data_IF_429098320945
#
_entry.id   IF_429098320945
#
_cell.length_a   1.000
_cell.length_b   1.000
_cell.length_c   1.000
_cell.angle_alpha   90.00
_cell.angle_beta   90.00
_cell.angle_gamma   90.00
#
_symmetry.space_group_name_H-M   'P 1'
#
loop_
_entity.id
_entity.type
_entity.pdbx_description
1 polymer ?
#
# COMPACT_ATOMS: atom_id res chain seq x y z
N UNK A 1 -5.70 -0.54 -23.02
CA UNK A 1 -5.80 -1.44 -21.79
C UNK A 1 -5.32 -0.72 -20.56
N UNK A 2 -5.02 -0.01 -20.38
CA UNK A 2 -4.49 0.91 -19.20
C UNK A 2 -5.51 1.37 -18.51
N UNK A 3 -6.36 1.64 -19.17
CA UNK A 3 -7.76 2.58 -18.90
C UNK A 3 -8.41 1.86 -18.04
N UNK A 4 -8.68 0.36 -18.64
CA UNK A 4 -9.58 -0.66 -18.29
C UNK A 4 -9.14 -1.53 -17.19
N UNK A 5 -7.57 -1.74 -17.00
CA UNK A 5 -7.29 -2.15 -15.70
C UNK A 5 -7.57 -0.68 -14.08
N UNK A 6 -7.73 0.54 -14.79
CA UNK A 6 -7.32 1.33 -13.73
C UNK A 6 -9.08 1.21 -13.17
N UNK A 7 -10.34 1.33 -14.16
CA UNK A 7 -11.22 0.96 -14.28
C UNK A 7 -11.73 -0.08 -12.89
N UNK A 8 -11.21 -1.36 -13.04
CA UNK A 8 -11.32 -2.44 -12.63
C UNK A 8 -10.95 -2.68 -11.52
N UNK A 9 -9.67 -1.48 -11.05
CA UNK A 9 -8.77 -1.22 -9.60
C UNK A 9 -9.84 -0.50 -8.90
N UNK A 10 -10.44 0.54 -9.66
CA UNK A 10 -11.03 1.96 -8.69
C UNK A 10 -12.70 0.86 -7.91
N UNK A 11 -12.65 -0.05 -9.17
CA UNK A 11 -14.18 -0.87 -8.58
C UNK A 11 -13.47 -1.44 -7.74
N UNK A 12 -12.77 -1.98 -7.33
CA UNK A 12 -12.36 -3.35 -6.40
C UNK A 12 -11.80 -2.47 -5.07
N UNK A 13 -11.30 -1.34 -5.48
CA UNK A 13 -10.89 -0.41 -4.03
C UNK A 13 -12.34 -0.07 -3.67
N UNK A 14 -13.11 0.03 -4.29
CA UNK A 14 -14.76 0.82 -4.02
C UNK A 14 -15.02 0.07 -2.63
N UNK A 15 -15.28 -1.69 -3.89
CA UNK A 15 -15.84 -2.78 -3.22
C UNK A 15 -14.75 -3.13 -1.80
N UNK A 16 -14.04 -3.62 -1.92
CA UNK A 16 -12.98 -3.16 -0.27
C UNK A 16 -13.80 -2.19 0.55
N UNK A 17 -13.79 -0.99 0.31
CA UNK A 17 -13.80 -0.28 1.52
C UNK A 17 -14.87 0.10 1.71
N UNK A 18 -16.09 -0.27 0.73
CA UNK A 18 -18.07 -0.01 1.12
C UNK A 18 -18.39 -1.38 2.23
N UNK A 19 -17.61 -2.28 1.30
CA UNK A 19 -18.20 -3.65 1.65
C UNK A 19 -17.30 -4.69 2.97
N UNK A 20 -16.08 -4.51 2.36
CA UNK A 20 -15.56 -5.60 3.36
C UNK A 20 -14.65 -4.88 4.23
N UNK A 21 -14.55 -3.50 4.69
CA UNK A 21 -14.07 -3.15 5.89
C UNK A 21 -15.02 -3.16 6.95
N UNK A 22 -16.88 -3.16 6.55
CA UNK A 22 -17.95 -3.65 7.21
C UNK A 22 -17.95 -4.76 7.62
N UNK A 23 -17.38 -5.67 6.98
CA UNK A 23 -17.77 -7.17 7.28
C UNK A 23 -17.74 -7.62 8.76
N UNK A 24 -18.13 -8.35 9.34
CA UNK A 24 -17.82 -8.56 10.90
C UNK A 24 -16.77 -9.13 11.49
N UNK A 25 -16.57 -9.91 9.98
CA UNK A 25 -15.20 -10.94 10.37
C UNK A 25 -14.12 -10.29 10.25
N UNK A 26 -13.83 -9.24 9.97
CA UNK A 26 -12.68 -8.29 10.14
C UNK A 26 -13.07 -7.26 11.85
N UNK A 27 -13.79 -7.02 12.51
CA UNK A 27 -14.13 -6.50 13.86
C UNK A 27 -13.48 -7.53 14.82
N UNK A 28 -13.67 -8.82 14.08
CA UNK A 28 -13.12 -9.89 15.41
C UNK A 28 -11.73 -10.34 15.34
N UNK A 29 -11.19 -9.78 14.55
CA UNK A 29 -9.26 -9.32 14.27
C UNK A 29 -8.70 -8.12 15.00
N UNK A 30 -8.17 -8.65 15.29
CA UNK A 30 -7.06 -7.53 16.51
C UNK A 30 -6.99 -6.09 14.94
N UNK A 31 -6.66 -4.81 15.59
CA UNK A 31 -6.02 -4.02 14.46
C UNK A 31 -4.67 -4.37 14.33
N UNK A 32 -3.84 -5.17 15.10
CA UNK A 32 -2.24 -4.99 14.16
C UNK A 32 -2.77 -6.39 13.50
N UNK A 33 -3.20 -7.42 13.64
CA UNK A 33 -3.60 -8.48 12.73
C UNK A 33 -4.06 -8.18 11.30
N UNK A 34 -4.87 -7.06 11.50
CA UNK A 34 -5.59 -6.46 9.93
C UNK A 34 -4.74 -5.63 9.12
N UNK A 35 -3.97 -4.94 9.92
CA UNK A 35 -2.71 -4.05 9.51
C UNK A 35 -1.43 -4.66 8.45
N UNK A 36 -1.13 -5.92 9.51
CA UNK A 36 -0.50 -6.95 8.95
C UNK A 36 -0.80 -7.54 7.80
N UNK A 37 -1.86 -8.45 8.14
CA UNK A 37 -2.75 -8.82 6.77
C UNK A 37 -2.72 -7.89 5.29
N UNK A 38 -3.15 -6.60 5.67
CA UNK A 38 -3.25 -6.05 4.37
C UNK A 38 -1.69 -5.42 3.88
N UNK A 39 -0.77 -5.59 4.62
CA UNK A 39 0.67 -5.19 4.74
C UNK A 39 1.31 -6.41 3.55
N UNK A 40 0.59 -7.49 4.23
CA UNK A 40 1.04 -8.86 3.32
C UNK A 40 0.71 -9.13 1.88
N UNK A 41 -0.59 -8.52 1.71
CA UNK A 41 -1.42 -8.60 0.87
C UNK A 41 -0.48 -7.13 -0.28
N UNK A 42 -0.08 -5.99 0.41
CA UNK A 42 0.96 -5.22 -0.41
C UNK A 42 2.28 -5.80 -1.11
N UNK A 43 2.98 -6.07 0.39
CA UNK A 43 4.18 -6.87 -0.36
C UNK A 43 4.06 -8.05 -1.68
N UNK A 44 3.00 -9.27 -1.44
CA UNK A 44 2.82 -9.98 -2.34
C UNK A 44 2.61 -9.48 -3.53
N UNK A 45 1.20 -8.14 -3.37
CA UNK A 45 1.15 -7.58 -5.27
C UNK A 45 2.44 -6.78 -5.47
N UNK A 46 3.53 -5.72 -4.64
CA UNK A 46 4.73 -5.40 -5.46
C UNK A 46 5.51 -6.05 -5.45
N UNK A 47 5.71 -7.25 -4.64
CA UNK A 47 6.64 -8.07 -5.54
C UNK A 47 6.54 -8.95 -7.23
N UNK A 48 5.06 -8.88 -6.65
CA UNK A 48 4.57 -9.47 -8.45
C UNK A 48 4.20 -8.51 -8.97
N UNK A 49 4.06 -7.32 -8.92
CA UNK A 49 4.14 -5.94 -9.99
C UNK A 49 5.83 -6.09 -10.63
N UNK A 50 6.38 -6.97 -9.50
CA UNK A 50 8.04 -6.15 -10.05
C UNK A 50 8.71 -7.05 -11.03
N UNK A 51 8.22 -8.42 -10.87
CA UNK A 51 8.96 -9.48 -11.66
C UNK A 51 8.01 -9.78 -12.75
N UNK A 52 6.24 -8.81 -13.27
CA UNK A 52 5.63 -9.18 -13.70
C UNK A 52 6.70 -8.87 -15.31
N UNK A 53 5.86 -10.17 -16.45
CA UNK A 53 6.28 -10.08 -17.50
C UNK A 53 5.15 -9.65 -18.64
N UNK A 54 4.02 -10.68 -18.07
CA UNK A 54 2.56 -10.82 -18.71
C UNK A 54 1.86 -10.00 -18.62
N UNK A 55 0.66 -9.02 -19.32
CA UNK A 55 -0.21 -8.09 -18.89
C UNK A 55 -1.25 -8.41 -18.04
N UNK A 56 -1.83 -10.22 -18.43
CA UNK A 56 -3.10 -10.97 -17.97
C UNK A 56 -2.78 -10.60 -16.31
N UNK A 57 -2.08 -11.02 -16.14
CA UNK A 57 -1.61 -11.53 -14.24
C UNK A 57 -1.34 -9.94 -13.70
N UNK A 58 -2.04 -9.03 -14.40
CA UNK A 58 -2.36 -7.77 -13.44
C UNK A 58 -3.80 -7.95 -12.98
N UNK A 59 -4.41 -8.58 -13.60
CA UNK A 59 -6.23 -8.61 -13.26
C UNK A 59 -6.01 -9.66 -12.07
N UNK A 60 -5.07 -10.71 -11.83
CA UNK A 60 -4.95 -11.67 -10.73
C UNK A 60 -4.33 -11.02 -9.67
N UNK A 61 -3.64 -10.02 -9.64
CA UNK A 61 -2.94 -9.23 -8.80
C UNK A 61 -3.60 -8.00 -7.85
N UNK A 62 -4.61 -7.62 -8.87
CA UNK A 62 -5.78 -6.27 -8.41
C UNK A 62 -5.95 -6.75 -7.50
N UNK A 63 -7.21 -7.76 -7.08
CA UNK A 63 -7.53 -7.85 -5.90
C UNK A 63 -6.74 -7.94 -4.81
N UNK A 64 -5.69 -8.41 -4.69
CA UNK A 64 -4.50 -8.18 -3.63
C UNK A 64 -3.87 -7.21 -3.48
N UNK A 65 -3.65 -6.44 -4.20
CA UNK A 65 -3.54 -5.10 -4.58
C UNK A 65 -4.39 -4.49 -3.45
N UNK A 66 -5.64 -4.56 -3.73
CA UNK A 66 -7.02 -3.70 -3.50
C UNK A 66 -7.36 -4.44 -1.98
N UNK A 67 -6.65 -5.37 -1.46
CA UNK A 67 -6.86 -5.64 -0.21
C UNK A 67 -5.81 -5.13 0.77
N UNK A 68 -4.56 -4.63 0.55
CA UNK A 68 -3.59 -3.93 0.73
C UNK A 68 -3.77 -2.18 1.07
N UNK A 69 -4.84 -1.49 0.43
CA UNK A 69 -5.31 -0.55 0.73
C UNK A 69 -6.09 -0.25 2.35
N UNK A 70 -6.81 -1.14 2.64
CA UNK A 70 -7.19 -1.51 4.18
C UNK A 70 -5.96 -0.97 5.30
N UNK A 71 -4.62 -1.19 4.93
CA UNK A 71 -3.79 -0.50 5.92
C UNK A 71 -4.14 0.73 6.19
N UNK A 72 -4.33 1.76 5.27
CA UNK A 72 -4.64 3.29 5.89
C UNK A 72 -5.45 3.53 6.36
N UNK A 73 -7.02 3.33 6.08
CA UNK A 73 -7.92 3.07 7.04
C UNK A 73 -8.00 2.78 8.56
N UNK A 74 -7.54 1.57 8.55
CA UNK A 74 -6.91 0.83 10.05
C UNK A 74 -6.48 1.23 10.68
N UNK A 75 -4.57 2.14 10.33
CA UNK A 75 -4.18 2.84 11.14
C UNK A 75 -4.72 4.15 11.61
N UNK A 76 -5.71 4.81 10.62
CA UNK A 76 -6.56 6.25 10.78
C UNK A 76 -7.11 5.92 12.37
N UNK A 77 -8.18 4.80 12.11
CA UNK A 77 -8.97 4.28 13.01
C UNK A 77 -8.13 4.07 14.13
N UNK A 78 -7.47 3.08 14.14
CA UNK A 78 -6.18 3.01 15.18
C UNK A 78 -5.67 4.31 16.19
N UNK A 79 -4.76 4.95 15.69
CA UNK A 79 -4.51 6.72 16.15
C UNK A 79 -5.54 7.28 16.14
N UNK A 80 -6.90 7.42 16.03
CA UNK A 80 -7.76 8.28 16.34
C UNK A 80 -7.93 7.51 17.42
N UNK A 81 -8.22 6.35 18.00
CA UNK A 81 -9.00 6.20 19.19
C UNK A 81 -7.94 5.87 20.29
N UNK A 82 -6.64 5.75 20.03
CA UNK A 82 -5.10 6.24 21.18
C UNK A 82 -5.05 7.70 21.83
N UNK A 83 -5.93 8.74 20.85
CA UNK A 83 -5.33 10.25 21.30
C UNK A 83 -6.88 10.89 21.58
N UNK A 84 -7.19 11.89 22.39
CA UNK A 84 -7.95 12.76 23.01
C UNK A 84 -8.55 13.43 21.99
N UNK A 85 -10.19 13.24 21.97
CA UNK A 85 -10.59 14.34 21.20
C UNK A 85 -10.14 15.50 20.87
N UNK A 86 -9.65 16.26 21.64
CA UNK A 86 -8.93 17.61 21.48
C UNK A 86 -7.85 17.38 20.56
N UNK A 87 -7.23 16.50 20.55
CA UNK A 87 -5.99 16.64 19.50
C UNK A 87 -6.15 16.12 18.35
N UNK A 88 -7.52 15.55 18.36
CA UNK A 88 -7.72 14.84 16.63
C UNK A 88 -7.60 15.71 15.64
N UNK A 89 -7.75 17.02 15.71
CA UNK A 89 -7.25 17.85 14.68
C UNK A 89 -5.73 18.17 14.32
N UNK A 90 -4.88 18.31 15.56
CA UNK A 90 -3.19 17.77 15.44
C UNK A 90 -2.95 16.52 14.95
N UNK A 91 -3.52 15.23 14.72
CA UNK A 91 -3.30 14.23 14.14
C UNK A 91 -3.83 13.99 12.79
N UNK A 92 -4.75 14.76 12.86
CA UNK A 92 -5.28 14.73 11.10
C UNK A 92 -4.50 15.43 10.27
N UNK A 93 -3.70 16.59 11.12
CA UNK A 93 -2.94 17.42 10.27
C UNK A 93 -1.42 17.13 9.91
N UNK A 94 -1.01 16.27 10.98
CA UNK A 94 0.45 15.34 10.84
C UNK A 94 0.11 14.72 9.84
N UNK A 95 -1.38 13.67 9.55
CA UNK A 95 -1.03 12.34 8.74
C UNK A 95 -1.50 13.60 7.14
N UNK A 96 -2.03 14.33 7.18
CA UNK A 96 -2.14 15.06 5.90
C UNK A 96 -0.82 15.46 5.54
N UNK A 97 -0.11 16.23 6.69
CA UNK A 97 0.90 16.77 5.83
C UNK A 97 2.28 16.03 5.70
N UNK A 98 1.98 14.49 5.99
CA UNK A 98 3.07 13.35 5.86
C UNK A 98 2.28 12.57 4.15
N UNK A 99 1.03 12.65 4.61
CA UNK A 99 1.01 11.79 2.31
C UNK A 99 1.09 13.22 2.02
N UNK A 100 0.78 14.84 2.47
CA UNK A 100 1.66 16.01 1.58
C UNK A 100 2.92 15.65 0.58
N UNK A 101 3.75 15.41 2.10
CA UNK A 101 5.41 15.42 1.88
C UNK A 101 5.29 14.06 0.94
N UNK A 102 4.88 13.37 0.93
CA UNK A 102 5.20 11.32 0.69
C UNK A 102 4.53 11.71 -0.92
N UNK A 103 3.48 12.48 -1.43
CA UNK A 103 3.58 12.88 -2.55
C UNK A 103 3.79 13.67 -3.08
N UNK A 104 4.91 14.07 -2.80
CA UNK A 104 5.76 14.53 -3.67
C UNK A 104 7.00 14.14 -4.00
N UNK A 105 7.78 13.58 -2.78
CA UNK A 105 9.21 12.77 -2.81
C UNK A 105 9.25 10.83 -3.35
N UNK A 106 7.69 10.75 -3.50
CA UNK A 106 7.35 9.48 -3.84
C UNK A 106 7.64 9.24 -5.01
N UNK A 107 6.62 9.93 -6.24
CA UNK A 107 7.10 10.35 -7.65
C UNK A 107 8.79 10.32 -8.19
N UNK A 108 9.30 11.41 -7.61
CA UNK A 108 10.14 11.66 -7.43
C UNK A 108 11.78 10.46 -7.78
N UNK A 109 11.47 9.66 -6.40
CA UNK A 109 12.09 8.70 -6.14
C UNK A 109 11.70 7.67 -6.98
N UNK A 110 10.54 7.04 -7.22
CA UNK A 110 10.55 5.97 -8.11
C UNK A 110 10.79 6.14 -9.32
N UNK A 111 10.54 7.34 -10.21
CA UNK A 111 11.20 8.23 -11.65
C UNK A 111 12.76 7.79 -11.80
N UNK A 112 13.79 8.38 -10.64
CA UNK A 112 14.88 7.64 -10.76
C UNK A 112 15.17 6.27 -10.11
N UNK A 113 14.82 5.61 -9.62
CA UNK A 113 15.09 4.44 -9.73
C UNK A 113 14.32 3.83 -10.80
N UNK A 114 13.20 4.01 -11.39
CA UNK A 114 13.09 3.92 -12.89
C UNK A 114 13.81 3.61 -14.06
N UNK A 115 14.41 4.97 -13.90
CA UNK A 115 15.14 5.94 -14.80
C UNK A 115 16.43 5.01 -14.69
N UNK A 116 16.84 4.43 -14.04
CA UNK A 116 18.19 3.52 -13.36
C UNK A 116 17.80 2.19 -14.19
N UNK A 117 17.20 1.61 -13.15
CA UNK A 117 16.32 0.28 -13.77
C UNK A 117 16.30 0.05 -15.04
N UNK A 118 15.57 0.79 -15.87
CA UNK A 118 15.36 0.40 -17.18
C UNK A 118 16.60 1.05 -18.52
N UNK A 119 17.39 1.82 -17.69
CA UNK A 119 18.49 2.23 -18.55
C UNK A 119 18.93 0.82 -19.20
N UNK A 120 19.08 1.47 -20.40
CA UNK A 120 19.91 0.17 -21.97
C UNK A 120 21.65 0.36 -21.41
N UNK A 121 21.92 0.91 -20.26
CA UNK A 121 23.32 0.87 -19.75
C UNK A 121 23.40 0.44 -18.46
N UNK A 122 22.51 -0.33 -17.94
CA UNK A 122 22.42 -0.59 -16.78
C UNK A 122 22.88 -2.32 -16.44
N UNK A 123 23.90 -2.63 -15.76
CA UNK A 123 24.27 -4.39 -16.09
C UNK A 123 23.50 -4.97 -15.75
N UNK A 124 21.50 -4.39 -15.15
CA UNK A 124 20.73 -5.88 -15.00
C UNK A 124 19.51 -4.57 -15.19
N UNK A 125 18.92 -4.99 -16.66
CA UNK A 125 17.40 -4.51 -16.87
C UNK A 125 16.60 -5.22 -15.83
N UNK A 126 15.92 -4.27 -15.05
CA UNK A 126 14.97 -4.56 -14.38
C UNK A 126 13.73 -2.91 -14.34
N UNK A 127 13.06 -3.26 -14.81
CA UNK A 127 11.71 -1.87 -14.87
C UNK A 127 11.22 -1.88 -13.91
N UNK A 128 10.72 -3.38 -13.65
CA UNK A 128 9.81 -3.15 -12.09
C UNK A 128 11.30 -3.19 -11.05
N UNK A 129 12.04 -2.41 -10.58
CA UNK A 129 12.41 -2.15 -9.56
C UNK A 129 12.13 -1.32 -8.82
N UNK A 130 11.10 0.38 -9.04
CA UNK A 130 10.38 0.64 -8.38
C UNK A 130 9.14 -0.04 -7.34
N UNK A 131 8.80 -1.01 -8.19
CA UNK A 131 7.50 -1.84 -7.32
C UNK A 131 8.43 -2.75 -6.04
N UNK A 132 9.86 -3.13 -6.37
CA UNK A 132 10.60 -3.97 -5.72
C UNK A 132 10.90 -2.90 -4.70
N UNK A 133 11.40 -2.07 -4.51
CA UNK A 133 11.97 -0.81 -3.46
C UNK A 133 10.17 -0.25 -2.48
N UNK A 134 9.02 -0.42 -3.26
CA UNK A 134 8.08 0.13 -2.50
C UNK A 134 7.71 -1.23 -1.60
N UNK A 135 8.16 -2.70 -2.27
CA UNK A 135 7.24 -4.20 -1.53
C UNK A 135 8.69 -4.01 -0.10
N UNK A 136 10.17 -3.28 -0.10
CA UNK A 136 10.60 -3.35 0.54
C UNK A 136 10.56 -2.38 1.99
N UNK A 137 10.17 -1.01 1.68
CA UNK A 137 9.35 -0.85 1.91
C UNK A 137 8.19 -0.86 3.28
N UNK A 138 7.10 -1.70 2.30
CA UNK A 138 6.07 -2.55 2.99
C UNK A 138 6.93 -3.68 3.57
N UNK A 139 7.77 -4.21 3.55
CA UNK A 139 8.12 -4.89 4.71
C UNK A 139 8.73 -4.40 5.51
N UNK A 140 9.76 -3.00 5.54
CA UNK A 140 10.10 -2.74 6.95
C UNK A 140 8.74 -2.02 7.61
N UNK A 141 7.57 -1.41 7.26
CA UNK A 141 6.54 -1.10 7.82
C UNK A 141 6.00 -2.34 8.83
N UNK A 142 6.25 -3.50 7.93
CA UNK A 142 5.43 -4.66 8.43
C UNK A 142 6.27 -5.15 10.03
N UNK A 143 7.36 -5.24 9.34
CA UNK A 143 8.60 -5.72 10.81
C UNK A 143 8.31 -4.84 11.94
N UNK A 144 7.95 -3.30 11.73
CA UNK A 144 7.99 -2.07 12.52
C UNK A 144 6.45 -2.20 13.40
N UNK A 145 5.15 -2.44 12.91
CA UNK A 145 4.03 -2.82 13.43
C UNK A 145 4.32 -3.87 14.14
N UNK A 146 4.85 -5.42 13.59
CA UNK A 146 5.05 -6.15 14.15
C UNK A 146 5.83 -6.05 15.86
N UNK A 147 7.04 -5.16 16.04
CA UNK A 147 8.16 -5.27 16.75
C UNK A 147 7.69 -4.17 17.74
N UNK A 148 6.82 -3.09 17.16
CA UNK A 148 6.35 -1.97 18.01
C UNK A 148 5.15 -1.87 18.69
N UNK A 149 4.18 -2.37 18.18
CA UNK A 149 2.49 -2.67 18.62
C UNK A 149 2.00 -3.57 19.31
N UNK A 150 2.94 -4.44 19.75
CA UNK A 150 2.68 -6.00 20.77
C UNK A 150 2.66 -5.72 21.33
#
# INVERSE_FOLDING_TARGET
MIGFTLACYGVLLFIVQAFIIRLQFFDKLSTKNLMSFSLMCGIIALFSFGFMRLELFVFVIIPIAALSEMVSPTLKAFLSNEISEMDQGLLQGILNSTVGLTSIVGPISMSYIFSKGASQESIIYIPGAPFLFAGCLFLSSLIFIRRFLS
#
